data_IF_811664461483
#
_entry.id   IF_811664461483
#
_cell.length_a   1.000
_cell.length_b   1.000
_cell.length_c   1.000
_cell.angle_alpha   90.00
_cell.angle_beta   90.00
_cell.angle_gamma   90.00
#
_symmetry.space_group_name_H-M   'P 1'
#
loop_
_entity.id
_entity.type
_entity.pdbx_description
1 polymer ?
#
# COMPACT_ATOMS: atom_id res chain seq x y z
N UNK A 1 1.57 -13.94 -12.96
CA UNK A 1 1.12 -12.89 -12.85
C UNK A 1 -0.35 -12.88 -11.95
N UNK A 2 -0.40 -13.12 -10.57
CA UNK A 2 -1.77 -12.77 -10.28
C UNK A 2 -2.36 -11.81 -10.58
N UNK A 3 -3.93 -11.72 -11.44
CA UNK A 3 -4.56 -10.49 -11.79
C UNK A 3 -5.48 -10.23 -10.49
N UNK A 4 -5.27 -9.35 -9.91
CA UNK A 4 -6.15 -9.10 -8.90
C UNK A 4 -7.41 -8.83 -8.81
N UNK A 5 -8.51 -9.50 -9.01
CA UNK A 5 -10.32 -9.47 -9.29
C UNK A 5 -10.58 -7.94 -8.51
N UNK A 6 -11.20 -7.48 -9.04
CA UNK A 6 -12.34 -6.20 -9.03
C UNK A 6 -12.39 -5.95 -7.54
N UNK A 7 -13.08 -7.07 -6.78
CA UNK A 7 -13.56 -7.22 -5.53
C UNK A 7 -12.56 -7.01 -4.46
N UNK A 8 -10.83 -7.64 -5.32
CA UNK A 8 -10.08 -7.17 -4.06
C UNK A 8 -9.27 -6.24 -4.22
N UNK A 9 -9.05 -5.78 -5.66
CA UNK A 9 -9.26 -3.86 -5.60
C UNK A 9 -9.76 -2.77 -4.87
N UNK A 10 -11.23 -3.20 -4.92
CA UNK A 10 -11.61 -2.45 -3.97
C UNK A 10 -11.42 -2.81 -2.69
N UNK A 11 -10.93 -4.00 -2.32
CA UNK A 11 -10.99 -4.21 -0.41
C UNK A 11 -9.01 -3.40 -0.52
N UNK A 12 -8.63 -3.25 -0.82
CA UNK A 12 -7.25 -2.69 -1.03
C UNK A 12 -7.43 -1.59 -1.12
N UNK A 13 -7.69 -0.85 -2.01
CA UNK A 13 -8.22 0.73 -2.19
C UNK A 13 -8.50 1.12 -1.15
N UNK A 14 -10.06 0.38 -0.39
CA UNK A 14 -10.01 0.86 1.00
C UNK A 14 -9.13 0.81 2.11
N UNK A 15 -8.93 -0.21 2.21
CA UNK A 15 -7.23 -0.25 2.97
C UNK A 15 -6.31 0.86 2.45
N UNK A 16 -5.65 0.86 1.61
CA UNK A 16 -4.85 2.19 1.06
C UNK A 16 -5.41 3.16 1.20
N UNK A 17 -6.24 3.70 1.26
CA UNK A 17 -7.44 4.83 1.77
C UNK A 17 -7.49 5.25 3.26
N UNK A 18 -7.41 4.16 3.94
CA UNK A 18 -6.90 4.14 5.27
C UNK A 18 -5.99 4.26 5.93
N UNK A 19 -4.78 4.03 5.04
CA UNK A 19 -3.18 4.10 5.28
C UNK A 19 -2.66 5.57 4.96
N UNK A 20 -3.27 5.95 4.09
CA UNK A 20 -3.17 7.37 3.29
C UNK A 20 -3.71 8.38 4.72
N UNK A 21 -3.03 8.65 5.31
CA UNK A 21 -4.01 9.64 6.60
C UNK A 21 -4.28 10.94 6.22
N UNK A 22 -2.98 11.65 5.20
CA UNK A 22 -2.94 12.86 5.11
C UNK A 22 -3.99 13.15 3.50
N UNK A 23 -4.48 11.66 3.06
CA UNK A 23 -5.14 11.66 1.51
C UNK A 23 -4.10 12.26 0.70
N UNK A 24 -2.89 12.10 0.44
CA UNK A 24 -1.81 12.51 -0.40
C UNK A 24 -2.21 11.77 -1.99
N UNK A 25 -2.82 10.94 -1.48
CA UNK A 25 -2.57 9.43 -2.83
C UNK A 25 -1.84 8.65 -2.88
N UNK A 26 -0.32 8.97 -1.56
CA UNK A 26 0.23 8.07 -1.63
C UNK A 26 0.31 7.53 -0.01
N UNK A 27 1.11 6.66 0.71
CA UNK A 27 1.72 6.32 1.74
C UNK A 27 2.68 6.45 1.63
N UNK A 28 3.23 7.18 2.88
CA UNK A 28 4.39 7.96 3.30
C UNK A 28 5.20 6.76 4.32
N UNK A 29 6.40 6.70 4.13
CA UNK A 29 6.83 5.59 5.32
C UNK A 29 6.71 6.37 7.37
N UNK A 30 6.17 7.30 7.11
CA UNK A 30 5.84 7.77 8.39
C UNK A 30 4.43 7.68 8.66
N UNK A 31 3.41 7.42 7.68
CA UNK A 31 2.27 7.08 7.84
C UNK A 31 2.02 5.28 7.95
N UNK A 32 2.50 4.52 7.45
CA UNK A 32 2.52 3.32 7.47
C UNK A 32 3.15 2.84 8.97
N UNK A 33 4.32 3.63 9.06
CA UNK A 33 5.06 3.75 10.60
C UNK A 33 3.53 3.73 11.65
N UNK A 34 2.85 4.67 11.56
CA UNK A 34 1.63 5.03 12.52
C UNK A 34 0.79 4.17 12.41
N UNK A 35 0.33 3.14 11.27
CA UNK A 35 -0.42 2.29 10.99
C UNK A 35 -0.37 0.89 11.94
N UNK A 36 -1.10 0.36 11.84
CA UNK A 36 -1.19 -0.89 12.59
C UNK A 36 -0.01 -2.22 11.75
N UNK A 37 -0.09 -1.92 10.68
CA UNK A 37 0.66 -2.29 9.24
C UNK A 37 1.80 -2.21 9.37
N UNK A 38 2.45 -2.18 9.94
CA UNK A 38 4.16 -1.49 9.85
C UNK A 38 4.23 -2.74 10.82
N UNK A 39 4.26 -3.47 11.04
CA UNK A 39 4.82 -4.57 11.96
C UNK A 39 4.25 -5.91 11.16
N UNK A 40 3.35 -5.89 9.85
CA UNK A 40 3.22 -6.64 9.07
C UNK A 40 3.85 -6.95 7.86
N UNK A 41 3.83 -5.52 6.77
CA UNK A 41 4.31 -5.60 5.87
C UNK A 41 5.58 -4.43 5.61
N UNK A 42 7.11 -5.25 5.41
CA UNK A 42 8.21 -3.97 5.74
C UNK A 42 8.07 -3.09 4.85
N UNK A 43 7.73 -1.65 4.67
CA UNK A 43 7.81 -0.90 3.56
C UNK A 43 8.93 -0.77 2.56
N UNK A 44 9.96 -1.40 2.85
CA UNK A 44 10.66 -1.83 1.73
C UNK A 44 9.99 -2.54 0.48
N UNK A 45 9.40 -3.51 0.91
CA UNK A 45 8.55 -4.66 0.51
C UNK A 45 7.39 -4.35 -0.51
N UNK A 46 6.98 -3.11 -0.41
CA UNK A 46 5.80 -2.23 -0.68
C UNK A 46 6.42 -1.21 -1.75
N UNK A 47 7.39 -0.46 -1.21
CA UNK A 47 8.09 0.61 -2.06
C UNK A 47 8.78 -0.05 -3.31
N UNK A 48 8.37 -0.60 -4.54
CA UNK A 48 8.90 -1.02 -5.45
C UNK A 48 9.97 -0.83 -6.31
N UNK A 49 9.91 0.89 -6.04
CA UNK A 49 10.26 2.32 -7.17
C UNK A 49 11.42 2.71 -6.49
N UNK A 50 11.41 2.75 -4.62
CA UNK A 50 12.52 3.02 -3.67
C UNK A 50 12.49 4.86 -3.79
N UNK A 51 10.90 5.10 -4.16
CA UNK A 51 10.76 6.25 -3.85
C UNK A 51 10.13 7.05 -2.46
N UNK A 52 10.47 5.91 -1.43
CA UNK A 52 10.07 6.48 -0.52
C UNK A 52 8.82 6.73 -0.07
N UNK A 53 7.76 6.53 -1.13
CA UNK A 53 6.34 6.77 -1.21
C UNK A 53 5.60 5.05 -2.03
N UNK A 54 4.69 4.49 -0.89
CA UNK A 54 3.54 3.74 -1.47
C UNK A 54 2.68 4.68 -2.60
N UNK A 55 2.66 4.11 -3.89
CA UNK A 55 1.37 4.49 -4.03
C UNK A 55 0.38 3.47 -4.34
N UNK A 56 -0.86 3.17 -4.58
CA UNK A 56 -2.18 2.29 -4.34
C UNK A 56 -1.33 1.13 -5.56
N UNK A 57 -1.08 1.84 -6.92
CA UNK A 57 -0.59 0.60 -8.05
C UNK A 57 0.38 -0.35 -6.79
N UNK A 58 1.71 0.16 -6.46
CA UNK A 58 2.76 -0.56 -5.71
C UNK A 58 2.10 -1.26 -4.61
N UNK A 59 1.20 -1.11 -3.93
CA UNK A 59 -0.02 -1.58 -2.86
C UNK A 59 -0.28 -2.92 -3.62
N UNK A 60 -0.80 -2.73 -4.52
CA UNK A 60 -1.89 -3.65 -5.28
C UNK A 60 -1.10 -4.78 -5.64
N UNK A 61 -0.09 -4.41 -6.55
CA UNK A 61 1.32 -5.03 -6.91
C UNK A 61 1.92 -5.92 -6.11
N UNK A 62 2.25 -5.75 -4.42
CA UNK A 62 2.71 -6.11 -3.75
C UNK A 62 1.69 -7.48 -3.07
N UNK A 63 0.23 -6.90 -2.85
CA UNK A 63 -1.08 -8.04 -2.75
C UNK A 63 -1.01 -9.03 -3.63
N UNK A 64 -0.80 -8.88 -5.00
CA UNK A 64 -0.87 -9.57 -6.28
C UNK A 64 0.36 -10.98 -6.46
N UNK A 65 1.18 -10.70 -5.64
CA UNK A 65 2.31 -11.03 -5.84
C UNK A 65 2.32 -12.43 -4.41
#
# INVERSE_FOLDING_TARGET
>A
MASLNTKQINEYSVFFSKLDLDKSGTVSVSELRKSPLSGIFKFKELDGDHDKQITLTEFLVAMAE
#
